data_IF_103303182877
#
_entry.id   IF_103303182877
#
_cell.length_a   1.000
_cell.length_b   1.000
_cell.length_c   1.000
_cell.angle_alpha   90.00
_cell.angle_beta   90.00
_cell.angle_gamma   90.00
#
_symmetry.space_group_name_H-M   'P 1'
#
loop_
_entity.id
_entity.type
_entity.pdbx_description
1 polymer ?
#
# COMPACT_ATOMS: atom_id res chain seq x y z
N UNK A 1 -18.75 -4.88 13.68
CA UNK A 1 -18.75 -5.57 12.46
C UNK A 1 -18.19 -4.28 11.45
N UNK A 2 -17.45 -4.56 11.06
CA UNK A 2 -16.94 -3.47 9.08
C UNK A 2 -17.31 -3.71 8.59
N UNK A 3 -17.69 -2.91 7.34
CA UNK A 3 -17.96 -3.16 6.25
C UNK A 3 -17.70 -2.11 4.92
N UNK A 4 -16.97 -2.47 4.09
CA UNK A 4 -16.70 -2.15 2.66
C UNK A 4 -17.67 -1.50 2.36
N UNK A 5 -17.02 0.24 1.97
CA UNK A 5 -18.65 1.18 1.62
C UNK A 5 -18.53 0.44 0.31
N UNK A 6 -17.60 -0.08 -0.64
CA UNK A 6 -17.62 0.05 -1.84
C UNK A 6 -18.51 -1.59 -2.34
N UNK A 7 -18.04 -2.25 -1.75
CA UNK A 7 -18.94 -3.29 -1.61
C UNK A 7 -20.51 -2.99 -1.09
N UNK A 8 -20.83 -2.46 -0.08
CA UNK A 8 -22.50 -1.70 0.01
C UNK A 8 -22.58 -1.12 -1.46
N UNK A 9 -22.17 -0.34 -2.56
CA UNK A 9 -22.35 0.09 -3.07
C UNK A 9 -22.17 -0.86 -4.50
N UNK A 10 -22.42 -1.92 -4.21
CA UNK A 10 -22.46 -2.92 -5.52
C UNK A 10 -24.08 -4.15 -5.25
N UNK A 11 -24.08 -3.27 -3.56
CA UNK A 11 -25.99 -4.18 -3.26
C UNK A 11 -27.05 -2.99 -3.57
N UNK A 12 -26.51 -2.33 -3.34
CA UNK A 12 -27.61 -1.20 -2.92
C UNK A 12 -27.29 0.54 -3.80
N UNK A 13 -28.53 1.39 -4.03
CA UNK A 13 -28.05 2.24 -4.28
C UNK A 13 -27.50 3.77 -3.50
N UNK A 14 -26.23 3.60 -3.68
CA UNK A 14 -26.16 5.29 -2.58
C UNK A 14 -25.81 6.27 -3.46
N UNK A 15 -26.39 7.35 -2.74
CA UNK A 15 -26.40 8.76 -3.22
C UNK A 15 -24.94 8.96 -3.89
N UNK A 16 -24.64 9.45 -5.20
CA UNK A 16 -23.92 9.76 -5.70
C UNK A 16 -22.81 11.42 -4.60
N UNK A 17 -23.21 11.66 -3.86
CA UNK A 17 -22.93 13.01 -3.60
C UNK A 17 -22.74 12.88 -1.68
N UNK A 18 -23.43 11.98 -1.03
CA UNK A 18 -23.42 11.84 0.05
C UNK A 18 -21.95 11.35 0.42
N UNK A 19 -21.48 12.27 1.37
CA UNK A 19 -20.19 11.77 2.65
C UNK A 19 -20.26 10.43 3.19
N UNK A 20 -19.32 9.51 3.37
CA UNK A 20 -18.99 8.41 4.12
C UNK A 20 -19.72 8.81 5.88
N UNK A 21 -19.25 9.80 5.62
CA UNK A 21 -19.92 10.41 7.35
C UNK A 21 -21.46 10.95 7.31
N UNK A 22 -21.99 11.47 6.81
CA UNK A 22 -23.27 11.42 6.58
C UNK A 22 -24.13 10.08 6.29
N UNK A 23 -23.62 9.39 5.52
CA UNK A 23 -24.27 7.98 5.33
C UNK A 23 -23.98 7.15 6.80
N UNK A 24 -23.26 7.13 7.40
CA UNK A 24 -22.99 6.72 8.78
C UNK A 24 -23.61 7.13 9.79
N UNK A 25 -24.14 8.83 9.73
CA UNK A 25 -25.02 8.95 10.99
C UNK A 25 -26.66 8.98 10.07
N UNK A 26 -27.01 8.78 8.79
CA UNK A 26 -28.15 8.25 8.53
C UNK A 26 -28.43 6.63 8.82
N UNK A 27 -27.59 5.85 8.94
CA UNK A 27 -27.72 4.08 9.04
C UNK A 27 -27.60 4.00 10.56
N UNK A 28 -27.09 5.14 11.58
CA UNK A 28 -27.21 5.23 13.12
C UNK A 28 -28.76 5.72 12.89
N UNK A 29 -29.37 6.59 12.95
CA UNK A 29 -30.53 6.98 12.99
C UNK A 29 -31.66 6.27 12.49
N UNK A 30 -31.59 5.59 11.33
CA UNK A 30 -32.79 4.67 10.78
C UNK A 30 -33.02 3.52 11.17
N UNK A 31 -31.76 2.36 11.57
CA UNK A 31 -31.07 1.39 11.27
C UNK A 31 -30.52 -0.06 12.35
N UNK A 32 -28.59 1.13 12.17
CA UNK A 32 -28.32 0.62 12.94
C UNK A 32 -27.28 1.18 13.07
N UNK A 33 -26.45 1.40 14.65
CA UNK A 33 -25.49 2.27 15.03
C UNK A 33 -23.92 2.03 14.47
N UNK A 34 -23.71 3.00 13.66
CA UNK A 34 -21.90 3.39 13.02
C UNK A 34 -21.15 4.03 13.67
N UNK A 35 -20.20 2.80 14.86
CA UNK A 35 -19.49 3.12 15.70
C UNK A 35 -18.32 4.37 14.95
N UNK A 36 -17.78 4.24 13.88
CA UNK A 36 -16.59 4.53 12.62
C UNK A 36 -16.53 4.53 11.57
N UNK A 37 -16.23 5.31 10.76
CA UNK A 37 -15.46 5.64 9.45
C UNK A 37 -14.37 5.43 9.90
N UNK A 38 -13.72 4.65 8.56
CA UNK A 38 -12.23 4.52 8.14
C UNK A 38 -12.28 4.77 6.61
N UNK A 39 -11.16 5.81 6.62
CA UNK A 39 -10.79 5.85 5.33
C UNK A 39 -9.19 5.45 4.89
N UNK A 40 -9.27 3.64 3.97
CA UNK A 40 -7.98 3.46 4.09
C UNK A 40 -7.18 3.64 2.96
N UNK A 41 -7.94 4.70 1.56
CA UNK A 41 -7.25 5.60 0.58
C UNK A 41 -5.62 6.51 1.57
N UNK A 42 -6.12 7.06 2.59
CA UNK A 42 -5.39 7.77 3.63
C UNK A 42 -3.78 7.30 3.80
N UNK A 43 -4.37 5.76 4.48
CA UNK A 43 -3.19 5.02 4.65
C UNK A 43 -1.95 4.55 3.80
N UNK A 44 -2.26 4.83 2.54
CA UNK A 44 -1.44 4.39 1.46
C UNK A 44 -0.43 5.33 0.21
N UNK A 45 -0.58 6.79 0.91
CA UNK A 45 -0.17 7.57 0.54
C UNK A 45 1.03 7.40 -0.07
N UNK A 46 1.44 7.72 -1.51
CA UNK A 46 2.78 7.43 -2.41
C UNK A 46 2.72 5.86 -2.18
N UNK A 47 1.97 4.75 -2.22
CA UNK A 47 2.07 3.40 -2.24
C UNK A 47 1.68 3.01 -3.82
N UNK A 48 2.62 3.00 -4.38
CA UNK A 48 2.32 3.06 -6.01
C UNK A 48 2.35 0.80 -6.29
N UNK A 49 1.73 0.68 -7.66
CA UNK A 49 2.07 -0.83 -8.17
C UNK A 49 3.07 -0.73 -8.58
N UNK A 50 4.31 -1.66 -8.29
CA UNK A 50 5.77 -1.71 -9.02
C UNK A 50 5.57 -3.38 -9.44
N UNK A 51 6.31 -3.71 -10.66
CA UNK A 51 6.78 -5.07 -11.41
C UNK A 51 7.87 -5.27 -10.95
N UNK A 52 8.09 -6.24 -10.67
CA UNK A 52 9.81 -7.35 -10.38
C UNK A 52 10.24 -7.87 -11.59
N UNK A 53 10.96 -6.83 -11.80
CA UNK A 53 12.27 -7.11 -12.95
C UNK A 53 13.25 -8.01 -12.89
N UNK A 54 13.81 -7.91 -11.91
CA UNK A 54 15.46 -8.70 -11.65
C UNK A 54 15.75 -9.37 -10.02
N UNK A 55 15.32 -10.22 -9.32
CA UNK A 55 15.80 -10.82 -7.87
C UNK A 55 17.45 -11.16 -8.21
N UNK A 56 18.55 -11.19 -6.63
CA UNK A 56 19.32 -11.13 -6.87
C UNK A 56 19.49 -11.73 -5.43
N UNK A 57 20.48 -12.52 -4.82
CA UNK A 57 20.65 -12.49 -3.68
C UNK A 57 21.27 -11.48 -3.03
N UNK A 58 21.40 -10.60 -2.00
CA UNK A 58 22.01 -9.77 -1.44
C UNK A 58 23.71 -10.16 -1.06
N UNK A 59 24.42 -9.80 -1.41
CA UNK A 59 26.02 -9.65 -1.42
C UNK A 59 26.28 -10.05 0.22
N UNK A 60 26.15 -9.14 1.15
CA UNK A 60 26.08 -9.36 2.19
C UNK A 60 25.56 -9.52 3.42
N UNK A 61 24.41 -10.40 2.52
CA UNK A 61 23.29 -10.52 3.94
C UNK A 61 22.76 -12.01 3.14
N UNK A 62 22.55 -12.79 4.09
CA UNK A 62 21.82 -14.19 3.71
C UNK A 62 20.19 -14.14 3.40
N UNK A 63 19.70 -13.54 4.60
CA UNK A 63 17.71 -13.78 4.48
C UNK A 63 17.90 -12.25 3.51
N UNK A 64 18.39 -11.58 2.78
CA UNK A 64 17.99 -10.24 2.07
C UNK A 64 18.48 -10.53 0.40
N UNK A 65 17.36 -9.74 -0.73
CA UNK A 65 17.25 -9.99 -1.80
C UNK A 65 17.42 -8.57 -2.51
N UNK A 66 18.02 -8.66 -3.29
CA UNK A 66 18.42 -7.46 -4.05
C UNK A 66 17.08 -7.26 -5.43
N UNK A 67 16.10 -6.43 -5.46
CA UNK A 67 15.30 -6.20 -6.39
C UNK A 67 14.94 -5.16 -7.27
N UNK A 68 15.35 -5.27 -8.57
CA UNK A 68 15.11 -4.29 -9.46
C UNK A 68 13.81 -4.36 -10.11
N UNK A 69 12.60 -3.05 -9.71
CA UNK A 69 11.77 -2.53 -9.91
C UNK A 69 11.40 -1.71 -10.87
N UNK A 70 10.13 -2.10 -11.73
CA UNK A 70 9.99 -0.68 -12.80
C UNK A 70 8.44 -0.37 -11.39
N UNK A 71 8.37 0.71 -11.47
CA UNK A 71 7.42 1.58 -10.52
C UNK A 71 6.43 3.00 -11.79
N UNK A 72 6.70 2.60 -12.69
CA UNK A 72 6.41 3.61 -13.36
C UNK A 72 6.80 4.80 -13.18
N UNK A 73 8.61 5.11 -12.90
CA UNK A 73 9.10 5.86 -12.65
C UNK A 73 9.93 6.00 -13.93
N UNK A 74 10.75 7.05 -13.99
CA UNK A 74 11.92 7.24 -15.18
C UNK A 74 13.06 6.72 -15.61
N UNK A 75 13.33 5.83 -14.14
CA UNK A 75 14.36 4.73 -13.85
C UNK A 75 13.70 3.60 -13.10
N UNK A 76 14.41 2.61 -13.34
CA UNK A 76 14.12 1.16 -12.52
C UNK A 76 14.61 1.26 -11.00
N UNK A 77 13.92 0.78 -10.12
CA UNK A 77 14.48 1.57 -8.81
C UNK A 77 15.09 0.14 -7.72
N UNK A 78 16.01 -0.10 -7.31
CA UNK A 78 16.45 -0.86 -6.61
C UNK A 78 15.77 -0.72 -5.14
N UNK A 79 15.27 -2.23 -4.76
CA UNK A 79 14.75 -2.58 -3.17
C UNK A 79 15.56 -3.54 -2.96
N UNK A 80 15.51 -3.32 -1.34
CA UNK A 80 16.28 -4.76 -0.57
C UNK A 80 15.23 -4.86 0.09
N UNK A 81 14.99 -6.42 -0.16
CA UNK A 81 13.92 -6.98 0.45
C UNK A 81 14.07 -8.68 1.02
N UNK A 82 13.45 -8.60 1.99
CA UNK A 82 13.55 -10.18 2.97
C UNK A 82 12.74 -10.94 2.74
N UNK A 83 11.73 -10.45 1.97
CA UNK A 83 10.44 -11.37 1.91
C UNK A 83 10.45 -12.67 1.11
N UNK A 84 10.26 -13.96 1.56
CA UNK A 84 10.98 -15.08 0.67
C UNK A 84 10.08 -15.34 -0.45
N UNK A 85 8.58 -14.89 -0.61
CA UNK A 85 7.71 -15.22 -1.62
C UNK A 85 7.97 -14.17 -2.93
N UNK A 86 8.97 -13.50 -3.16
CA UNK A 86 8.98 -12.41 -3.94
C UNK A 86 9.31 -13.29 -5.41
N UNK A 87 8.77 -12.98 -6.55
CA UNK A 87 8.91 -13.05 -7.75
C UNK A 87 9.52 -12.35 -8.69
N UNK A 88 10.56 -12.94 -9.73
CA UNK A 88 10.08 -12.31 -11.13
C UNK A 88 8.58 -11.77 -11.59
N UNK A 89 8.42 -10.81 -12.24
CA UNK A 89 7.28 -11.02 -13.37
C UNK A 89 6.24 -10.22 -12.07
N UNK A 90 6.20 -10.52 -10.75
CA UNK A 90 5.20 -10.17 -9.97
C UNK A 90 4.86 -8.73 -9.32
N UNK A 91 3.46 -8.26 -9.61
CA UNK A 91 3.07 -6.86 -9.75
C UNK A 91 2.66 -7.04 -7.90
N UNK A 92 3.88 -6.14 -7.38
CA UNK A 92 3.65 -5.70 -5.76
C UNK A 92 3.29 -4.22 -5.55
N UNK A 93 2.94 -4.36 -3.91
CA UNK A 93 2.66 -2.82 -3.59
C UNK A 93 4.09 -2.66 -3.44
N UNK A 94 4.59 -1.16 -3.68
CA UNK A 94 5.72 -0.56 -2.83
C UNK A 94 5.82 1.05 -2.62
N UNK A 95 6.21 1.23 -1.62
CA UNK A 95 6.10 2.33 -0.57
C UNK A 95 7.34 3.07 -1.51
N UNK A 96 6.96 4.26 -2.23
CA UNK A 96 8.25 4.94 -2.30
C UNK A 96 8.68 6.06 -1.21
N UNK A 97 9.81 6.66 -1.80
CA UNK A 97 10.42 7.86 -0.25
C UNK A 97 9.45 8.95 -0.35
N UNK A 98 8.91 9.16 0.45
CA UNK A 98 8.30 10.04 0.79
C UNK A 98 6.44 9.24 1.65
N UNK A 99 6.63 8.32 1.50
CA UNK A 99 5.58 7.81 1.51
C UNK A 99 5.36 7.44 3.57
N UNK A 100 4.54 7.91 3.81
CA UNK A 100 4.06 7.30 5.44
C UNK A 100 2.87 5.90 5.49
N UNK A 101 3.93 4.95 6.30
CA UNK A 101 3.24 3.72 6.62
C UNK A 101 1.93 3.91 7.57
N UNK A 102 0.87 3.38 7.80
CA UNK A 102 0.42 3.61 9.01
C UNK A 102 0.38 3.33 10.52
N UNK A 103 1.76 2.88 10.59
CA UNK A 103 2.71 3.01 12.14
C UNK A 103 3.65 4.07 11.95
N UNK A 104 3.37 5.02 11.19
CA UNK A 104 4.23 6.25 11.38
C UNK A 104 5.45 6.16 11.06
N UNK A 105 5.75 5.33 10.28
CA UNK A 105 7.38 5.05 9.12
C UNK A 105 7.23 6.09 8.19
N UNK A 106 7.92 6.59 7.84
CA UNK A 106 7.95 7.99 6.57
C UNK A 106 9.18 6.80 6.04
N UNK A 107 9.17 6.31 4.54
CA UNK A 107 9.89 6.01 3.71
C UNK A 107 11.11 6.67 3.22
N UNK A 108 12.43 6.60 3.11
CA UNK A 108 13.14 7.00 2.65
C UNK A 108 14.35 6.19 2.13
N UNK A 109 14.86 6.52 0.93
CA UNK A 109 16.16 6.33 0.55
C UNK A 109 17.00 6.12 1.38
N UNK A 110 18.04 4.42 1.44
CA UNK A 110 18.38 3.80 2.40
C UNK A 110 19.49 3.00 1.55
N UNK A 111 20.81 2.86 2.46
CA UNK A 111 22.06 2.06 2.35
C UNK A 111 21.31 0.77 3.18
N UNK A 112 20.79 -0.54 2.85
CA UNK A 112 21.08 -1.40 3.36
C UNK A 112 22.06 -2.33 3.36
N UNK A 113 23.17 -2.53 4.46
CA UNK A 113 24.66 -3.44 4.02
C UNK A 113 25.58 -3.01 2.83
N UNK A 114 25.21 -2.10 2.06
CA UNK A 114 25.58 -1.43 1.26
C UNK A 114 25.24 -1.49 0.13
N UNK A 115 24.57 -2.05 -0.28
CA UNK A 115 23.29 -2.27 -1.31
C UNK A 115 22.01 -0.50 -1.25
N UNK A 116 22.06 -0.34 -2.08
CA UNK A 116 20.89 0.49 -2.17
C UNK A 116 19.44 0.21 -2.20
N UNK A 117 18.37 1.14 -1.20
CA UNK A 117 17.03 0.23 -1.14
C UNK A 117 16.24 2.12 -1.27
N UNK A 118 15.33 1.89 -2.58
CA UNK A 118 14.48 3.03 -2.78
C UNK A 118 12.97 2.84 -2.44
N UNK A 119 13.21 2.05 -1.30
CA UNK A 119 11.13 1.95 -0.87
C UNK A 119 12.01 1.20 0.46
#
# INVERSE_FOLDING_TARGET
MLLSLNWLKDHVAIPKNISPEDLAQKLTLHTVEVEKTESQAERFNQVVLAKILTIRKHPNADRLQVATVDAGQKEELSIVCGAPNIAVGQIVPLALPGAVLPNGIEIKEAKMRGEKSQG
#
